data_IF_284350849623
#
_entry.id   IF_284350849623
#
_cell.length_a   1.000
_cell.length_b   1.000
_cell.length_c   1.000
_cell.angle_alpha   90.00
_cell.angle_beta   90.00
_cell.angle_gamma   90.00
#
_symmetry.space_group_name_H-M   'P 1'
#
loop_
_entity.id
_entity.type
_entity.pdbx_description
1 polymer ?
#
# COMPACT_ATOMS: atom_id res chain seq x y z
N UNK A 1 -23.39 -4.43 9.67
CA UNK A 1 -23.51 -3.67 10.89
C UNK A 1 -22.84 -4.01 11.75
N UNK A 2 -23.50 -5.32 13.00
CA UNK A 2 -22.71 -5.66 13.90
C UNK A 2 -21.82 -6.27 13.35
N UNK A 3 -21.33 -7.27 12.70
CA UNK A 3 -20.13 -7.76 12.17
C UNK A 3 -18.85 -7.24 12.57
N UNK A 4 -19.12 -5.97 11.61
CA UNK A 4 -17.97 -4.72 11.49
C UNK A 4 -17.58 -3.88 12.86
N UNK A 5 -18.89 -3.75 13.42
CA UNK A 5 -18.95 -3.33 15.11
C UNK A 5 -18.10 -4.72 15.79
N UNK A 6 -18.09 -5.15 16.15
CA UNK A 6 -17.95 -6.59 16.58
C UNK A 6 -16.48 -6.77 16.10
N UNK A 7 -15.56 -6.80 15.28
CA UNK A 7 -14.23 -6.36 14.88
C UNK A 7 -13.72 -5.79 15.18
N UNK A 8 -13.94 -4.18 15.12
CA UNK A 8 -13.51 -3.00 15.56
C UNK A 8 -13.33 -3.22 17.00
N UNK A 9 -14.15 -3.78 17.70
CA UNK A 9 -14.44 -3.84 19.49
C UNK A 9 -13.41 -4.90 19.89
N UNK A 10 -13.01 -6.07 18.82
CA UNK A 10 -12.17 -6.82 19.14
C UNK A 10 -10.49 -6.77 18.72
N UNK A 11 -10.01 -5.70 17.70
CA UNK A 11 -9.15 -4.71 17.59
C UNK A 11 -8.76 -4.44 18.72
N UNK A 12 -9.52 -3.17 18.96
CA UNK A 12 -9.35 -2.11 20.48
C UNK A 12 -9.21 -3.30 21.62
N UNK A 13 -9.79 -4.09 21.83
CA UNK A 13 -9.37 -4.47 23.23
C UNK A 13 -8.84 -5.34 23.07
N UNK A 14 -7.51 -5.38 22.12
CA UNK A 14 -5.99 -6.50 22.06
C UNK A 14 -6.60 -7.95 22.14
N UNK A 15 -7.72 -8.43 21.42
CA UNK A 15 -8.34 -9.74 21.65
C UNK A 15 -7.43 -10.35 20.25
N UNK A 16 -6.98 -9.37 19.15
CA UNK A 16 -6.66 -10.48 17.92
C UNK A 16 -4.82 -10.48 18.75
N UNK A 17 -4.29 -11.70 18.35
CA UNK A 17 -2.79 -11.77 18.60
C UNK A 17 -1.76 -10.98 17.75
N UNK A 18 -0.92 -10.85 18.57
CA UNK A 18 0.26 -9.43 18.37
C UNK A 18 -0.71 -8.15 17.67
N UNK A 19 -1.90 -8.28 17.85
CA UNK A 19 -2.28 -6.62 17.97
C UNK A 19 -3.19 -6.03 17.99
N UNK A 20 -2.54 -5.06 19.33
CA UNK A 20 -2.96 -3.97 19.85
C UNK A 20 -3.73 -2.26 19.24
N UNK A 21 -4.12 -1.77 19.68
CA UNK A 21 -4.72 -0.19 19.31
C UNK A 21 -3.89 0.29 20.50
N UNK A 22 -2.96 1.80 20.35
CA UNK A 22 -2.36 2.34 21.25
C UNK A 22 -3.07 3.41 21.69
N UNK A 23 -2.60 4.58 22.43
CA UNK A 23 -3.49 5.39 22.60
C UNK A 23 -4.27 6.57 22.01
N UNK A 24 -3.36 6.86 20.39
CA UNK A 24 -4.05 7.47 19.72
C UNK A 24 -4.68 6.64 18.52
N UNK A 25 -4.96 5.66 18.81
CA UNK A 25 -6.18 4.91 18.31
C UNK A 25 -6.06 3.90 17.48
N UNK A 26 -4.36 4.08 16.54
CA UNK A 26 -3.68 3.11 15.64
C UNK A 26 -3.17 1.71 15.85
N UNK A 27 -3.01 0.73 15.42
CA UNK A 27 -2.87 -0.70 15.33
C UNK A 27 -0.98 -0.72 15.38
N UNK A 28 -0.80 -1.24 16.83
CA UNK A 28 0.60 -1.55 17.00
C UNK A 28 0.18 -3.26 16.50
N UNK A 29 1.41 -3.66 15.91
CA UNK A 29 1.36 -4.47 15.12
C UNK A 29 2.55 -5.52 14.84
N UNK A 30 2.74 -6.74 15.78
CA UNK A 30 3.50 -8.02 15.86
C UNK A 30 4.60 -7.90 16.64
N UNK A 31 5.40 -8.23 16.44
CA UNK A 31 7.20 -8.30 16.82
C UNK A 31 8.13 -8.41 15.82
N UNK A 32 9.24 -7.93 16.44
CA UNK A 32 10.14 -7.73 15.29
C UNK A 32 10.38 -9.31 14.59
N UNK A 33 9.94 -10.32 15.04
CA UNK A 33 10.19 -11.86 14.74
C UNK A 33 8.71 -12.38 14.13
N UNK A 34 8.08 -11.74 13.68
CA UNK A 34 6.36 -11.60 13.04
C UNK A 34 6.15 -11.24 11.75
N UNK A 35 5.90 -11.85 10.71
CA UNK A 35 5.15 -11.08 9.63
C UNK A 35 3.51 -10.99 9.46
N UNK A 36 3.06 -9.66 10.01
CA UNK A 36 1.20 -9.59 9.78
C UNK A 36 1.00 -8.83 8.64
N UNK A 37 1.65 -8.50 7.51
CA UNK A 37 1.29 -7.70 6.71
C UNK A 37 1.95 -8.98 5.17
N UNK A 38 1.13 -8.14 3.83
CA UNK A 38 1.16 -9.06 2.92
C UNK A 38 3.02 -9.03 2.58
N UNK A 39 3.87 -8.53 3.17
CA UNK A 39 5.14 -8.20 3.07
C UNK A 39 5.68 -9.45 4.09
N UNK A 40 5.39 -10.64 4.06
CA UNK A 40 5.57 -11.11 4.92
C UNK A 40 6.73 -12.67 4.89
N UNK A 41 7.59 -12.82 3.75
CA UNK A 41 9.21 -13.78 3.64
C UNK A 41 9.61 -13.33 4.96
N UNK A 42 10.37 -14.82 5.22
CA UNK A 42 11.20 -15.33 5.92
C UNK A 42 12.09 -15.99 5.73
N UNK A 43 13.73 -15.77 6.14
CA UNK A 43 14.43 -16.96 5.76
C UNK A 43 15.13 -17.17 7.76
N UNK A 44 15.60 -18.08 7.61
CA UNK A 44 15.74 -19.17 9.03
C UNK A 44 15.05 -18.47 10.22
N UNK A 45 13.43 -18.25 9.00
CA UNK A 45 12.48 -17.68 10.70
C UNK A 45 12.85 -16.78 11.17
N UNK A 46 13.50 -15.28 10.38
CA UNK A 46 13.95 -14.05 10.30
C UNK A 46 12.91 -13.14 9.41
N UNK A 47 12.09 -12.01 9.62
CA UNK A 47 11.41 -11.26 8.34
C UNK A 47 13.03 -10.71 7.67
N UNK A 48 12.32 -10.54 6.42
CA UNK A 48 13.17 -10.33 5.36
C UNK A 48 12.93 -8.52 5.35
N UNK A 49 11.79 -8.29 5.77
CA UNK A 49 10.98 -6.78 5.44
C UNK A 49 10.20 -6.73 7.07
N UNK A 50 11.20 -6.66 8.07
CA UNK A 50 10.68 -6.07 9.13
C UNK A 50 9.67 -4.91 9.51
N UNK A 51 8.77 -5.09 9.87
CA UNK A 51 7.42 -4.46 10.11
C UNK A 51 6.47 -4.55 10.80
N UNK A 52 7.03 -4.44 11.91
CA UNK A 52 6.63 -4.55 13.39
C UNK A 52 6.26 -3.18 14.13
N UNK A 53 5.24 -2.70 14.34
CA UNK A 53 5.06 -1.65 14.65
C UNK A 53 3.74 -1.25 14.12
N UNK A 54 3.72 0.14 13.59
CA UNK A 54 2.59 0.71 12.52
C UNK A 54 3.22 1.23 11.45
N UNK A 55 2.43 -0.52 10.64
CA UNK A 55 3.18 -0.27 8.96
C UNK A 55 1.57 0.68 8.44
N UNK A 56 1.80 1.49 7.90
CA UNK A 56 1.50 2.64 7.09
C UNK A 56 0.23 1.83 6.54
N UNK A 57 0.10 1.18 5.38
CA UNK A 57 -0.90 0.46 4.62
C UNK A 57 -2.01 0.23 5.56
N UNK A 58 -1.29 -0.60 7.06
CA UNK A 58 -2.58 -1.28 8.03
C UNK A 58 -3.03 -0.02 8.90
N UNK A 59 -2.72 0.95 8.88
CA UNK A 59 -3.13 2.38 9.62
C UNK A 59 -3.52 3.00 8.50
N UNK A 60 -3.87 2.73 7.45
CA UNK A 60 -5.08 3.81 6.31
C UNK A 60 -5.92 2.87 6.56
N UNK A 61 -6.01 1.40 5.93
CA UNK A 61 -6.82 0.52 6.39
C UNK A 61 -7.65 0.37 7.53
N UNK A 62 -6.88 1.02 8.82
CA UNK A 62 -7.73 0.86 9.67
C UNK A 62 -8.11 1.72 9.97
N UNK A 63 -7.99 3.17 9.61
CA UNK A 63 -8.85 4.53 9.49
C UNK A 63 -10.13 4.33 8.90
N UNK A 64 -9.94 3.94 7.26
CA UNK A 64 -10.63 3.72 6.84
C UNK A 64 -11.79 2.87 6.93
N UNK A 65 -12.00 1.87 7.95
CA UNK A 65 -12.64 0.80 8.45
C UNK A 65 -13.21 1.54 9.67
N UNK A 66 -12.70 2.44 10.34
CA UNK A 66 -13.34 3.24 11.77
C UNK A 66 -14.38 4.42 10.76
N UNK A 67 -13.52 5.12 9.49
CA UNK A 67 -14.51 6.18 8.90
C UNK A 67 -15.97 5.61 8.47
N UNK A 68 -15.58 4.22 7.84
CA UNK A 68 -16.74 3.54 7.38
C UNK A 68 -17.79 3.09 8.28
N UNK A 69 -16.99 2.67 9.17
CA UNK A 69 -18.24 2.57 10.37
C UNK A 69 -18.83 3.73 10.74
N UNK A 70 -18.26 4.97 11.04
CA UNK A 70 -18.74 5.90 11.46
C UNK A 70 -20.07 6.25 10.45
N UNK A 71 -19.44 6.45 9.07
CA UNK A 71 -20.47 6.60 8.26
C UNK A 71 -21.62 5.83 8.12
N UNK A 72 -21.98 4.53 8.69
CA UNK A 72 -22.69 3.59 8.21
C UNK A 72 -23.68 3.94 9.46
N UNK A 73 -23.00 4.10 10.96
CA UNK A 73 -23.49 4.48 11.99
C UNK A 73 -24.44 6.01 12.01
N UNK A 74 -24.21 6.37 11.27
CA UNK A 74 -24.67 7.98 11.47
C UNK A 74 -26.06 7.77 10.02
N UNK A 75 -25.89 7.23 9.48
CA UNK A 75 -26.68 6.59 7.91
C UNK A 75 -28.05 5.75 9.02
N UNK A 76 -27.49 4.80 10.00
CA UNK A 76 -28.30 3.66 10.73
C UNK A 76 -29.06 3.79 12.01
N UNK A 77 -28.64 5.35 12.70
CA UNK A 77 -28.89 5.98 14.02
C UNK A 77 -28.19 4.54 14.84
N UNK A 78 -27.42 4.17 14.58
CA UNK A 78 -27.07 3.16 15.50
C UNK A 78 -25.71 3.38 16.45
N UNK A 79 -25.55 3.23 17.95
CA UNK A 79 -24.17 4.07 18.24
C UNK A 79 -23.16 3.86 17.20
N UNK A 80 -22.02 4.96 17.58
CA UNK A 80 -21.26 5.13 16.94
C UNK A 80 -19.99 4.36 17.01
N UNK A 81 -19.41 3.55 16.70
CA UNK A 81 -18.01 3.36 17.42
C UNK A 81 -16.41 3.79 17.02
N UNK A 82 -16.83 4.89 16.56
CA UNK A 82 -15.73 5.99 16.43
C UNK A 82 -16.11 7.54 15.80
N UNK A 83 -16.03 8.12 16.80
CA UNK A 83 -16.73 9.89 16.67
C UNK A 83 -15.80 10.40 15.26
N UNK A 84 -16.52 10.91 15.01
CA UNK A 84 -15.94 12.50 13.77
C UNK A 84 -14.20 13.25 14.67
N UNK A 85 -14.72 13.47 15.71
CA UNK A 85 -13.56 13.79 16.56
C UNK A 85 -12.34 13.38 16.71
N UNK A 86 -12.57 12.03 17.24
CA UNK A 86 -11.99 10.83 16.96
C UNK A 86 -10.56 10.39 15.54
N UNK A 87 -11.32 10.77 14.56
CA UNK A 87 -11.23 10.23 13.39
C UNK A 87 -10.52 11.80 12.80
N UNK A 88 -10.73 13.02 13.31
CA UNK A 88 -10.16 13.90 13.05
C UNK A 88 -8.91 13.89 13.74
N UNK A 89 -8.62 13.26 15.21
CA UNK A 89 -7.42 13.26 15.99
C UNK A 89 -6.38 12.41 15.22
N UNK A 90 -6.80 11.38 14.75
CA UNK A 90 -6.35 10.16 14.01
C UNK A 90 -5.29 11.01 12.83
N UNK A 91 -6.52 11.65 12.09
CA UNK A 91 -5.23 12.18 10.44
C UNK A 91 -4.45 13.36 11.16
N UNK A 92 -4.42 13.73 12.36
CA UNK A 92 -3.50 14.36 12.86
C UNK A 92 -2.15 13.63 13.43
N UNK A 93 -2.40 12.64 14.12
CA UNK A 93 -1.22 11.70 14.67
C UNK A 93 -1.02 10.93 13.07
N UNK A 94 -1.60 10.72 12.03
CA UNK A 94 -0.99 10.00 11.19
C UNK A 94 -0.23 11.06 10.37
N UNK A 95 -0.24 12.15 10.01
CA UNK A 95 0.35 13.16 9.60
C UNK A 95 2.02 13.23 10.62
N UNK A 96 1.50 13.71 11.92
CA UNK A 96 2.98 13.47 12.55
C UNK A 96 3.72 12.58 12.71
N UNK A 97 3.54 11.37 11.91
CA UNK A 97 3.91 9.91 12.16
C UNK A 97 4.52 9.29 10.80
N UNK A 98 3.96 9.93 9.99
CA UNK A 98 4.24 8.68 8.55
C UNK A 98 4.80 10.25 7.75
N UNK A 99 3.92 11.37 7.45
CA UNK A 99 4.44 12.60 6.40
C UNK A 99 6.07 12.93 6.56
N UNK A 100 6.92 12.86 5.75
CA UNK A 100 8.10 13.16 5.08
C UNK A 100 8.26 14.29 4.84
N UNK A 101 8.94 15.52 4.98
CA UNK A 101 9.55 16.61 4.20
C UNK A 101 9.76 16.63 2.95
N UNK A 102 9.51 15.39 2.05
CA UNK A 102 9.56 14.82 0.99
C UNK A 102 8.21 15.08 0.37
N UNK A 103 7.09 14.44 0.81
CA UNK A 103 6.07 14.65 0.84
C UNK A 103 5.36 12.79 0.35
N UNK A 104 6.46 12.02 0.76
CA UNK A 104 6.86 10.59 0.55
C UNK A 104 6.34 10.63 2.11
N UNK A 105 5.45 8.77 2.66
CA UNK A 105 4.93 8.61 4.14
C UNK A 105 6.00 7.34 4.19
N UNK A 106 6.90 7.63 5.74
CA UNK A 106 7.40 6.62 6.14
C UNK A 106 6.55 4.83 6.03
N UNK A 107 7.16 3.88 5.58
CA UNK A 107 7.04 2.29 5.70
C UNK A 107 6.18 2.30 7.03
N UNK A 108 7.05 1.98 7.98
CA UNK A 108 6.37 1.98 9.17
C UNK A 108 6.99 2.66 10.06
N UNK A 109 5.79 3.39 10.98
CA UNK A 109 6.60 3.99 12.01
C UNK A 109 6.61 3.34 13.49
N UNK A 110 7.65 3.76 14.31
CA UNK A 110 7.86 3.19 15.59
C UNK A 110 9.03 4.17 16.71
N UNK A 111 8.82 3.69 17.41
CA UNK A 111 9.56 4.92 18.43
C UNK A 111 10.98 4.75 18.64
N UNK A 112 12.18 5.45 19.04
CA UNK A 112 13.42 5.24 18.60
C UNK A 112 13.65 3.59 19.33
N UNK A 113 13.01 3.69 20.45
CA UNK A 113 13.28 2.33 21.73
C UNK A 113 13.21 1.11 21.24
N UNK A 114 12.37 1.21 19.91
CA UNK A 114 11.65 0.02 19.25
C UNK A 114 11.93 0.09 17.80
N UNK A 115 13.67 0.57 17.94
CA UNK A 115 14.19 0.34 16.87
C UNK A 115 13.79 1.34 15.59
N UNK A 116 13.49 2.80 16.11
CA UNK A 116 12.94 3.69 15.00
C UNK A 116 12.09 3.78 13.82
N UNK A 117 11.94 4.68 13.17
CA UNK A 117 10.80 4.67 12.19
C UNK A 117 11.83 3.92 10.62
N UNK A 118 10.61 3.58 9.77
CA UNK A 118 11.35 3.19 8.05
C UNK A 118 10.96 3.81 7.55
N UNK A 119 12.36 4.71 6.74
CA UNK A 119 11.70 5.64 5.58
C UNK A 119 11.57 5.25 4.19
N UNK A 120 12.12 3.78 4.20
CA UNK A 120 12.09 3.15 3.24
C UNK A 120 11.02 3.90 1.79
N UNK A 121 11.34 4.01 0.57
CA UNK A 121 10.15 4.54 -0.30
C UNK A 121 9.46 2.99 -0.85
N UNK A 122 8.27 2.93 -0.28
CA UNK A 122 7.68 1.32 -0.54
C UNK A 122 5.94 1.80 -1.30
N UNK A 123 5.28 1.00 -2.04
CA UNK A 123 4.43 1.14 -2.65
C UNK A 123 3.05 1.37 -1.56
N UNK A 124 3.11 0.71 -0.09
CA UNK A 124 2.31 0.70 1.06
C UNK A 124 1.68 2.32 1.33
N UNK A 125 2.77 3.49 1.24
CA UNK A 125 2.06 4.57 1.30
C UNK A 125 0.48 4.60 0.71
N UNK A 126 0.90 4.38 -0.78
CA UNK A 126 -1.18 4.70 -1.42
C UNK A 126 -2.00 4.67 -1.22
N UNK A 127 -1.83 3.32 -0.17
CA UNK A 127 -2.89 3.42 0.66
C UNK A 127 -3.90 4.27 1.15
N UNK A 128 -2.80 5.17 2.01
CA UNK A 128 -3.22 6.24 2.41
C UNK A 128 -4.01 7.55 1.88
N UNK A 129 -4.18 7.15 0.61
CA UNK A 129 -4.76 8.02 -0.65
C UNK A 129 -5.44 7.19 -1.26
N UNK A 130 -5.48 6.11 -1.72
CA UNK A 130 -6.48 4.98 -2.50
C UNK A 130 -7.57 5.05 -2.07
N UNK A 131 -7.74 4.38 -0.73
CA UNK A 131 -9.38 4.06 -0.04
C UNK A 131 -10.45 5.00 -0.10
N UNK A 132 -11.62 4.91 0.48
CA UNK A 132 -13.01 5.24 0.07
C UNK A 132 -12.69 6.85 0.66
N UNK A 133 -12.10 6.50 2.32
CA UNK A 133 -12.12 7.43 3.72
C UNK A 133 -10.51 7.67 3.39
N UNK A 134 -10.05 8.78 2.66
CA UNK A 134 -8.47 8.50 3.14
C UNK A 134 -7.92 9.29 3.73
N UNK A 135 -6.76 8.90 4.81
CA UNK A 135 -6.50 9.58 5.55
C UNK A 135 -5.80 10.76 5.78
N UNK A 136 -5.08 10.56 4.09
CA UNK A 136 -4.27 11.99 4.07
C UNK A 136 -5.70 12.96 3.31
N UNK A 137 -5.65 14.41 3.23
CA UNK A 137 -6.14 15.31 2.46
C UNK A 137 -5.26 15.27 1.11
N UNK A 138 -6.39 15.34 0.09
CA UNK A 138 -5.67 15.54 -1.05
C UNK A 138 -4.11 16.13 -1.60
N UNK A 139 -4.30 17.22 -0.81
CA UNK A 139 -2.94 18.13 -1.28
C UNK A 139 -1.20 17.53 -0.63
N UNK A 140 -1.89 16.59 0.53
CA UNK A 140 -0.61 15.60 0.58
C UNK A 140 -0.56 14.93 -0.12
N UNK A 141 -1.87 13.76 -0.54
CA UNK A 141 -1.78 12.73 -1.42
C UNK A 141 -0.64 13.02 -2.70
N UNK A 142 -0.80 14.13 -3.43
CA UNK A 142 -0.54 14.68 -4.48
C UNK A 142 1.49 14.31 -4.27
N UNK A 143 1.79 14.41 -3.35
CA UNK A 143 3.43 13.96 -3.05
C UNK A 143 4.00 12.68 -3.46
N UNK A 144 2.71 11.60 -2.27
CA UNK A 144 2.82 10.02 -2.33
C UNK A 144 2.46 10.21 -3.79
N UNK A 145 1.69 10.39 -4.43
CA UNK A 145 1.62 9.85 -5.82
C UNK A 145 2.80 10.30 -7.04
N UNK A 146 3.31 11.14 -6.70
CA UNK A 146 4.53 11.78 -7.57
C UNK A 146 5.43 10.92 -7.18
N UNK A 147 5.83 10.57 -6.13
CA UNK A 147 7.09 10.06 -5.78
C UNK A 147 7.16 8.65 -5.42
N UNK A 148 5.94 7.70 -5.62
CA UNK A 148 5.37 6.60 -6.36
C UNK A 148 5.29 5.96 -7.55
N UNK A 149 4.96 7.60 -8.67
CA UNK A 149 5.34 7.43 -9.91
C UNK A 149 6.78 7.40 -10.10
N UNK A 150 7.59 8.29 -9.37
CA UNK A 150 8.95 8.14 -10.13
C UNK A 150 9.81 7.39 -9.85
N UNK A 151 9.71 6.53 -8.73
CA UNK A 151 10.61 5.65 -7.65
C UNK A 151 10.03 4.28 -8.10
N UNK A 152 8.58 4.27 -8.03
CA UNK A 152 8.10 2.47 -7.79
C UNK A 152 7.56 2.26 -9.35
N UNK A 153 6.81 3.28 -9.83
CA UNK A 153 5.99 2.60 -11.21
C UNK A 153 7.02 2.27 -12.41
N UNK A 154 6.48 1.15 -12.86
CA UNK A 154 6.69 0.37 -14.01
C UNK A 154 5.99 0.19 -15.39
N UNK A 155 6.43 -0.09 -16.70
CA UNK A 155 5.52 -0.34 -17.19
C UNK A 155 4.69 -1.90 -16.83
N UNK A 156 4.91 -2.92 -15.80
CA UNK A 156 4.26 -3.90 -15.16
C UNK A 156 3.30 -3.70 -14.12
N UNK A 157 3.81 -2.77 -13.51
CA UNK A 157 3.60 -2.48 -12.09
C UNK A 157 4.34 -1.90 -11.03
N UNK A 158 4.32 -1.84 -10.04
CA UNK A 158 5.10 -1.01 -8.84
C UNK A 158 6.10 -1.83 -8.21
N UNK A 159 7.10 -1.55 -8.10
CA UNK A 159 8.35 -1.78 -7.17
C UNK A 159 8.13 -1.88 -5.93
N UNK A 160 8.51 -3.14 -4.95
CA UNK A 160 8.44 -3.28 -3.58
C UNK A 160 9.42 -2.44 -2.98
N UNK A 161 9.94 -1.76 -3.08
CA UNK A 161 11.25 -0.98 -2.89
C UNK A 161 12.06 -0.41 -3.77
N UNK A 162 11.99 0.86 -3.65
CA UNK A 162 12.68 2.13 -4.50
C UNK A 162 14.26 1.72 -5.05
N UNK A 163 14.67 1.77 -5.93
CA UNK A 163 16.16 2.19 -6.51
C UNK A 163 17.32 2.59 -5.81
N UNK A 164 16.75 3.51 -5.03
CA UNK A 164 17.52 4.50 -4.25
C UNK A 164 17.92 3.81 -3.02
N UNK A 165 17.06 2.55 -2.33
CA UNK A 165 17.17 2.13 -1.15
C UNK A 165 18.74 1.06 -1.20
N UNK A 166 19.29 0.67 -0.34
CA UNK A 166 20.75 0.00 -0.15
C UNK A 166 20.06 -1.34 -0.29
N UNK A 167 19.04 -1.25 0.54
CA UNK A 167 18.34 -2.98 -0.08
C UNK A 167 17.60 -3.38 -0.94
N UNK A 168 17.90 -2.39 -2.05
CA UNK A 168 17.02 -2.67 -3.55
C UNK A 168 17.99 -4.03 -3.79
N UNK A 169 16.82 -5.03 -4.56
CA UNK A 169 17.21 -6.55 -4.57
C UNK A 169 15.92 -6.97 -5.83
N UNK A 170 16.55 -6.43 -7.37
CA UNK A 170 15.54 -6.26 -7.86
C UNK A 170 15.42 -7.75 -8.78
N UNK A 171 16.00 -8.56 -8.85
CA UNK A 171 16.10 -9.52 -9.29
C UNK A 171 15.47 -11.16 -8.49
N UNK A 172 14.77 -11.49 -9.48
CA UNK A 172 14.02 -12.85 -8.29
C UNK A 172 14.74 -14.27 -8.96
N UNK A 173 15.68 -14.65 -8.81
CA UNK A 173 16.70 -15.44 -9.31
C UNK A 173 17.44 -16.48 -8.12
N UNK A 174 18.42 -17.68 -8.90
CA UNK A 174 18.99 -18.52 -7.62
C UNK A 174 17.90 -19.15 -7.01
N UNK A 175 18.67 -19.44 -5.53
CA UNK A 175 18.06 -20.43 -4.41
C UNK A 175 16.61 -19.81 -3.76
N UNK A 176 16.13 -20.64 -3.40
CA UNK A 176 14.62 -20.32 -2.47
C UNK A 176 14.89 -18.86 -1.53
N UNK A 177 16.26 -19.06 -0.92
CA UNK A 177 16.62 -17.90 -0.28
C UNK A 177 16.84 -17.05 -0.76
N UNK A 178 17.43 -16.86 -2.14
CA UNK A 178 17.96 -15.47 -3.04
C UNK A 178 16.86 -15.00 -3.02
N UNK A 179 15.85 -16.18 -3.72
CA UNK A 179 14.25 -15.50 -4.01
C UNK A 179 13.50 -14.80 -3.03
N UNK A 180 13.74 -15.13 -2.23
CA UNK A 180 12.96 -14.69 -0.70
C UNK A 180 13.23 -13.65 0.02
N UNK A 181 14.92 -13.19 -0.72
CA UNK A 181 15.47 -11.88 -0.18
C UNK A 181 15.38 -10.86 -1.40
N UNK A 182 14.54 -10.74 -2.51
CA UNK A 182 14.33 -10.03 -3.21
C UNK A 182 12.74 -9.60 -3.45
N UNK A 183 11.87 -10.57 -3.19
CA UNK A 183 10.73 -11.24 -2.95
C UNK A 183 9.49 -9.40 -2.73
N UNK A 184 10.21 -9.08 -1.71
CA UNK A 184 9.58 -7.48 -1.21
C UNK A 184 10.79 -6.83 -1.38
N UNK A 185 11.84 -6.61 -2.10
CA UNK A 185 12.91 -5.83 -1.59
C UNK A 185 13.06 -5.55 -3.38
N UNK A 186 12.16 -5.12 -3.99
CA UNK A 186 12.71 -4.18 -5.55
C UNK A 186 11.82 -4.80 -6.87
N UNK A 187 11.29 -6.21 -6.37
CA UNK A 187 10.76 -7.20 -7.72
C UNK A 187 9.22 -6.60 -7.34
N UNK A 188 8.72 -6.05 -8.78
CA UNK A 188 7.58 -5.48 -9.39
C UNK A 188 5.86 -6.36 -9.35
N UNK A 189 5.34 -5.30 -8.77
CA UNK A 189 3.71 -6.16 -8.64
C UNK A 189 2.71 -5.66 -9.20
N UNK A 190 2.03 -6.61 -10.31
CA UNK A 190 0.97 -6.12 -10.93
C UNK A 190 -0.40 -4.99 -10.09
N UNK A 191 -0.54 -5.75 -8.98
CA UNK A 191 -1.70 -5.55 -8.12
C UNK A 191 -1.97 -4.51 -7.76
N UNK A 192 -0.92 -3.92 -7.34
CA UNK A 192 -0.46 -2.67 -6.90
C UNK A 192 -1.17 -1.67 -8.01
N UNK A 193 -1.04 -1.91 -9.28
CA UNK A 193 -1.53 -0.67 -9.89
C UNK A 193 -2.76 -0.13 -10.17
N UNK A 194 -3.91 -1.31 -8.83
CA UNK A 194 -4.92 -0.69 -9.13
C UNK A 194 -5.26 0.21 -7.85
N UNK A 195 -4.47 -0.08 -7.16
CA UNK A 195 -4.38 0.60 -5.75
C UNK A 195 -3.41 2.25 -6.20
N UNK A 196 -2.82 1.81 -7.41
CA UNK A 196 -1.37 3.51 -7.35
C UNK A 196 -2.94 4.25 -8.15
N UNK A 197 -3.37 3.47 -9.44
CA UNK A 197 -4.50 3.84 -9.62
C UNK A 197 -5.81 4.74 -9.04
N UNK A 198 -6.08 4.15 -8.62
CA UNK A 198 -7.01 5.22 -7.67
C UNK A 198 -6.72 6.29 -6.59
N UNK A 199 -5.48 6.05 -6.30
CA UNK A 199 -4.79 7.25 -5.34
C UNK A 199 -4.27 8.49 -6.71
N UNK A 200 -3.73 7.84 -8.05
CA UNK A 200 -3.69 9.00 -8.56
C UNK A 200 -5.10 9.52 -9.26
N UNK A 201 -6.13 8.60 -9.70
CA UNK A 201 -7.37 9.25 -9.92
C UNK A 201 -8.03 10.12 -8.84
N UNK A 202 -8.44 9.56 -7.47
CA UNK A 202 -8.43 10.40 -6.66
C UNK A 202 -8.36 11.93 -6.24
N UNK A 203 -6.77 11.66 -6.24
CA UNK A 203 -5.60 13.06 -5.93
C UNK A 203 -5.95 13.78 -6.96
N UNK A 204 -5.94 13.59 -8.05
CA UNK A 204 -6.23 14.27 -9.55
C UNK A 204 -7.08 15.05 -9.71
N UNK A 205 -8.33 14.55 -9.13
CA UNK A 205 -10.02 14.71 -9.73
C UNK A 205 -10.03 15.88 -8.55
N UNK A 206 -9.67 15.91 -7.30
CA UNK A 206 -9.66 16.75 -5.92
C UNK A 206 -8.96 18.39 -6.10
N UNK A 207 -7.12 17.83 -6.44
CA UNK A 207 -6.57 18.99 -6.62
C UNK A 207 -6.87 19.51 -7.90
N UNK A 208 -7.27 19.53 -9.55
CA UNK A 208 -8.07 19.66 -10.18
C UNK A 208 -9.11 19.88 -10.66
N UNK A 209 -9.58 19.98 -8.91
CA UNK A 209 -11.56 20.81 -9.18
C UNK A 209 -12.21 20.10 -10.35
N UNK A 210 -11.66 18.66 -10.51
CA UNK A 210 -12.41 18.21 -11.57
C UNK A 210 -12.34 18.39 -13.10
N UNK A 211 -10.92 19.24 -13.62
CA UNK A 211 -11.12 19.64 -14.49
C UNK A 211 -10.70 18.33 -15.94
N UNK A 212 -11.89 17.79 -16.68
CA UNK A 212 -11.88 16.77 -17.41
C UNK A 212 -10.17 16.90 -18.38
N UNK A 213 -9.81 17.87 -19.01
CA UNK A 213 -8.89 17.83 -19.58
C UNK A 213 -7.65 17.59 -19.03
N UNK A 214 -7.55 17.77 -17.43
CA UNK A 214 -6.41 17.12 -17.01
C UNK A 214 -6.55 16.14 -16.47
N UNK A 215 -7.68 15.48 -16.04
CA UNK A 215 -8.21 14.13 -16.00
C UNK A 215 -7.89 13.01 -16.90
N UNK A 216 -8.42 13.43 -18.36
CA UNK A 216 -8.11 12.48 -19.77
C UNK A 216 -6.55 12.87 -19.84
N UNK A 217 -5.55 13.76 -19.59
CA UNK A 217 -4.28 13.56 -19.93
C UNK A 217 -3.52 12.71 -18.82
N UNK A 218 -3.95 12.82 -17.54
CA UNK A 218 -3.77 11.81 -16.79
C UNK A 218 -4.13 10.24 -17.16
N UNK A 219 -5.01 10.04 -17.54
CA UNK A 219 -5.40 8.75 -17.84
C UNK A 219 -4.83 8.29 -18.89
N UNK A 220 -4.34 8.98 -20.11
CA UNK A 220 -4.04 8.67 -20.88
C UNK A 220 -2.48 8.47 -20.61
N UNK A 221 -1.93 8.84 -20.26
CA UNK A 221 -0.51 8.86 -19.64
C UNK A 221 -0.19 7.73 -18.95
N UNK A 222 -0.77 7.60 -17.79
CA UNK A 222 -1.06 6.34 -16.89
C UNK A 222 -1.29 5.19 -17.99
N UNK A 223 -2.17 5.38 -19.08
CA UNK A 223 -2.29 4.06 -19.30
C UNK A 223 -1.56 3.85 -20.53
N UNK A 224 -0.72 4.44 -21.46
CA UNK A 224 0.17 4.82 -22.14
C UNK A 224 1.69 4.04 -21.44
N UNK A 225 1.88 4.22 -20.06
CA UNK A 225 3.20 4.01 -19.06
C UNK A 225 2.78 2.16 -19.22
N UNK A 226 1.10 1.61 -18.52
CA UNK A 226 1.49 0.58 -18.72
C UNK A 226 1.03 -0.32 -19.90
N UNK A 227 1.14 0.32 -20.69
CA UNK A 227 0.43 -0.67 -22.68
C UNK A 227 1.73 -1.99 -22.57
N UNK A 228 2.90 -1.93 -22.04
CA UNK A 228 3.54 -3.03 -22.23
C UNK A 228 3.45 -4.46 -21.88
N UNK A 229 2.46 -3.81 -20.65
CA UNK A 229 1.63 -5.53 -19.93
C UNK A 229 0.55 -6.13 -20.98
N UNK A 230 0.04 -5.40 -21.20
CA UNK A 230 -1.42 -5.60 -22.68
C UNK A 230 -0.62 -6.21 -23.61
N UNK A 231 0.23 -5.46 -24.35
CA UNK A 231 0.90 -5.34 -25.90
C UNK A 231 2.02 -6.45 -25.68
N UNK A 232 2.82 -6.67 -24.78
CA UNK A 232 3.78 -7.84 -24.84
C UNK A 232 3.56 -8.99 -23.81
N UNK A 233 3.15 -9.04 -22.71
CA UNK A 233 3.19 -9.81 -21.48
C UNK A 233 2.17 -10.81 -21.82
N UNK A 234 1.16 -10.51 -21.91
CA UNK A 234 0.12 -11.29 -22.26
C UNK A 234 0.12 -12.53 -23.27
N UNK A 235 0.81 -12.02 -24.33
CA UNK A 235 1.57 -13.10 -25.50
C UNK A 235 3.05 -13.68 -25.37
N UNK A 236 3.64 -13.50 -24.40
CA UNK A 236 4.96 -13.95 -24.02
C UNK A 236 5.36 -15.13 -22.87
N UNK A 237 4.28 -14.81 -21.35
CA UNK A 237 4.61 -15.90 -20.48
C UNK A 237 3.44 -17.02 -20.34
N UNK A 238 2.48 -16.25 -19.69
CA UNK A 238 0.84 -16.96 -19.42
C UNK A 238 -0.21 -16.86 -20.42
N UNK A 239 -0.59 -17.00 -21.87
CA UNK A 239 -0.96 -16.61 -22.90
C UNK A 239 -2.37 -15.76 -22.17
N UNK A 240 -2.41 -15.21 -22.08
CA UNK A 240 -3.79 -13.79 -21.73
C UNK A 240 -3.88 -13.84 -20.11
N UNK A 241 -2.88 -14.30 -19.83
CA UNK A 241 -2.82 -14.04 -18.47
C UNK A 241 -1.59 -13.27 -17.52
N UNK A 242 -1.17 -12.62 -16.49
CA UNK A 242 -0.65 -11.67 -15.87
C UNK A 242 0.13 -12.96 -14.60
N UNK A 243 1.40 -12.30 -14.70
CA UNK A 243 2.25 -12.81 -13.80
C UNK A 243 1.89 -12.49 -12.55
N UNK A 244 2.95 -13.61 -11.45
CA UNK A 244 2.35 -12.79 -10.05
C UNK A 244 3.50 -11.58 -9.68
N UNK A 245 4.81 -11.75 -10.10
CA UNK A 245 6.03 -10.66 -10.24
C UNK A 245 6.74 -10.72 -11.26
N UNK A 246 7.46 -9.17 -11.49
CA UNK A 246 8.57 -9.19 -12.04
C UNK A 246 9.68 -8.80 -11.64
N UNK A 247 10.85 -9.31 -12.58
CA UNK A 247 12.39 -8.15 -12.07
C UNK A 247 12.34 -6.33 -11.70
N UNK A 248 12.80 -6.26 -10.67
CA UNK A 248 12.65 -4.86 -10.73
C UNK A 248 13.21 -4.03 -11.41
N UNK A 249 13.82 -4.17 -12.58
CA UNK A 249 14.92 -3.74 -13.69
C UNK A 249 14.29 -4.33 -14.95
N UNK A 250 14.71 -3.55 -16.08
CA UNK A 250 14.52 -3.89 -17.46
C UNK A 250 15.62 -5.32 -17.62
N UNK A 251 15.44 -6.37 -18.15
CA UNK A 251 14.18 -6.55 -18.96
C UNK A 251 12.93 -6.78 -18.98
N UNK A 252 12.40 -6.48 -17.22
CA UNK A 252 11.21 -6.76 -16.63
C UNK A 252 10.67 -7.94 -16.65
N UNK A 253 11.51 -9.29 -16.94
CA UNK A 253 11.47 -10.82 -16.51
C UNK A 253 10.20 -11.61 -15.86
N UNK A 254 9.25 -11.80 -16.41
CA UNK A 254 8.13 -12.14 -15.31
C UNK A 254 8.58 -13.39 -14.53
N UNK A 255 7.97 -14.16 -13.07
CA UNK A 255 8.27 -15.04 -12.65
C UNK A 255 7.06 -14.59 -11.35
N UNK A 256 7.27 -15.59 -10.62
CA UNK A 256 6.31 -16.50 -9.49
C UNK A 256 5.18 -16.78 -10.39
N UNK A 257 3.84 -16.85 -10.15
CA UNK A 257 3.11 -17.82 -10.29
C UNK A 257 2.39 -17.21 -11.69
N UNK A 258 2.45 -18.32 -13.04
CA UNK A 258 2.37 -17.34 -14.25
C UNK A 258 1.07 -16.87 -14.29
N UNK A 259 0.15 -17.70 -13.76
CA UNK A 259 -1.58 -16.40 -13.82
C UNK A 259 -1.95 -16.19 -12.67
N UNK A 260 -1.98 -15.14 -11.76
CA UNK A 260 -2.21 -14.87 -10.35
C UNK A 260 -3.12 -14.17 -10.63
N UNK A 261 -4.60 -14.30 -9.81
CA UNK A 261 -5.51 -13.72 -9.50
C UNK A 261 -5.29 -12.53 -9.08
N UNK A 262 -4.82 -12.14 -8.23
CA UNK A 262 -4.42 -10.98 -7.75
C UNK A 262 -4.11 -10.21 -8.47
N UNK A 263 -2.88 -10.80 -9.28
CA UNK A 263 -2.61 -9.33 -10.41
C UNK A 263 -3.85 -8.96 -10.82
N UNK A 264 -4.38 -9.80 -12.05
CA UNK A 264 -5.69 -9.43 -12.48
C UNK A 264 -6.25 -8.53 -12.45
N UNK A 265 -6.85 -9.17 -10.98
CA UNK A 265 -8.24 -8.07 -10.70
C UNK A 265 -7.49 -6.54 -10.18
N UNK A 266 -6.34 -6.58 -9.50
CA UNK A 266 -5.42 -5.42 -9.38
C UNK A 266 -5.14 -4.49 -11.11
N UNK A 267 -5.11 -5.46 -12.22
CA UNK A 267 -4.67 -4.64 -13.53
C UNK A 267 -6.48 -4.17 -14.15
N UNK A 268 -7.44 -5.04 -13.74
CA UNK A 268 -8.42 -4.89 -13.52
C UNK A 268 -9.21 -3.78 -13.24
N UNK A 269 -8.95 -3.60 -12.07
CA UNK A 269 -9.05 -2.47 -10.90
C UNK A 269 -8.66 -0.83 -11.43
N UNK A 270 -7.46 -1.19 -12.26
CA UNK A 270 -6.66 0.00 -12.73
C UNK A 270 -7.12 0.23 -14.21
N UNK A 271 -7.87 -0.45 -14.94
CA UNK A 271 -8.29 0.01 -16.19
C UNK A 271 -10.21 0.62 -15.74
#
# INVERSE_FOLDING_TARGET
>A
APALYGIIGAYRKGHILFVSADESGFLDVGTPNTQLTWMNVQINGRPVTPRNGHPVEIEALWYNTLALAHHIALQRKDPDPCSAKELAAMRTVFRKRFLLPDGSLRDVWRSEEDGGPDNSVRPNQLFAAALPFPVLEPEKAEGVVKIAREKLLTPFGLRTLSPDDPAFCPDYAGSPAERGRSYHQGTVWPWLLGVYADALFKTTEAVSAGKRTVMSGVVTDFLNTISPLFTRHLSESCLGHISEIFSGTEPWAPHGSIAKAWSEAGVYRAL
#
